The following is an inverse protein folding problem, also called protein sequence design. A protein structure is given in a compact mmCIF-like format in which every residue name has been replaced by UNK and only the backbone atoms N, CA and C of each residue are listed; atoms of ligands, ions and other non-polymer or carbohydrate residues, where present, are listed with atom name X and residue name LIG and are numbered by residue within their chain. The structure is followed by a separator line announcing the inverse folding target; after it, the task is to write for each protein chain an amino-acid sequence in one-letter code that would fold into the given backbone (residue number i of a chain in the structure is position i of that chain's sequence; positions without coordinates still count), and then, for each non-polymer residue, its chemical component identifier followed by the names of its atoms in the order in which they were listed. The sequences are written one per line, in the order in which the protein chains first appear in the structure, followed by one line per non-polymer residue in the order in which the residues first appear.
data_IF_454298586888
#
_entry.id   IF_454298586888
#
_cell.length_a   1.000
_cell.length_b   1.000
_cell.length_c   1.000
_cell.angle_alpha   90.00
_cell.angle_beta   90.00
_cell.angle_gamma   90.00
#
_symmetry.space_group_name_H-M   'P 1'
#
loop_
_entity.id
_entity.type
_entity.pdbx_description
1 polymer ?
#
# COMPACT_ATOMS: atom_id res chain seq x y z
N UNK A 1 17.81 17.24 -2.87
CA UNK A 1 16.33 16.31 -3.60
C UNK A 1 16.44 14.93 -3.06
N UNK A 2 15.33 14.62 -2.80
CA UNK A 2 15.19 13.15 -1.93
C UNK A 2 14.86 11.99 -2.92
N UNK A 3 15.33 11.16 -3.44
CA UNK A 3 14.74 10.38 -4.57
C UNK A 3 14.36 8.54 -4.14
N UNK A 4 13.40 8.16 -4.13
CA UNK A 4 13.11 6.74 -4.35
C UNK A 4 13.59 5.86 -5.89
N UNK A 5 14.50 5.11 -5.48
CA UNK A 5 14.49 4.11 -6.42
C UNK A 5 14.11 2.42 -6.24
N UNK A 6 13.13 2.28 -7.29
CA UNK A 6 12.71 0.66 -7.29
C UNK A 6 13.13 0.24 -8.70
N UNK A 7 14.20 -1.12 -8.36
CA UNK A 7 14.42 -1.60 -9.35
C UNK A 7 13.28 -3.32 -9.24
N UNK A 8 12.80 -2.62 -10.01
CA UNK A 8 11.32 -3.72 -10.15
C UNK A 8 11.32 -4.63 -11.57
N UNK A 9 12.55 -4.96 -11.49
CA UNK A 9 12.91 -5.82 -13.15
C UNK A 9 12.06 -7.71 -13.04
N UNK A 10 11.52 -7.89 -11.83
CA UNK A 10 10.33 -8.90 -12.30
C UNK A 10 8.71 -8.68 -11.40
N UNK A 11 8.62 -6.91 -11.28
CA UNK A 11 7.85 -6.55 -10.66
C UNK A 11 7.98 -6.42 -8.96
N UNK A 12 7.30 -5.78 -8.39
CA UNK A 12 6.87 -5.56 -6.92
C UNK A 12 5.57 -6.21 -6.84
N UNK A 13 5.08 -6.73 -5.14
CA UNK A 13 3.72 -6.43 -5.00
C UNK A 13 3.54 -4.99 -4.25
N UNK A 14 2.50 -4.67 -4.07
CA UNK A 14 1.81 -3.83 -3.84
C UNK A 14 2.27 -3.26 -2.10
N UNK A 15 2.17 -4.18 -1.68
CA UNK A 15 2.27 -4.34 0.00
C UNK A 15 3.99 -4.03 0.34
N UNK A 16 4.57 -4.84 -0.47
CA UNK A 16 5.91 -4.40 -0.46
C UNK A 16 6.60 -3.03 -0.83
N UNK A 17 5.99 -2.29 -1.74
CA UNK A 17 6.51 -1.43 -2.21
C UNK A 17 5.98 -0.24 -1.24
N UNK A 18 4.64 -0.56 -0.69
CA UNK A 18 4.12 0.14 0.61
C UNK A 18 5.30 0.32 2.00
N UNK A 19 5.24 -1.18 2.32
CA UNK A 19 6.41 -1.74 3.08
C UNK A 19 7.59 -0.69 3.30
N UNK A 20 8.19 -0.89 1.97
CA UNK A 20 9.39 0.28 1.61
C UNK A 20 9.14 1.83 2.13
N UNK A 21 8.54 1.94 1.61
CA UNK A 21 8.12 3.39 2.02
C UNK A 21 7.58 4.03 3.60
N UNK A 22 7.09 2.72 4.00
CA UNK A 22 7.24 3.31 5.38
C UNK A 22 7.79 3.26 6.04
N UNK A 23 8.86 2.32 5.69
CA UNK A 23 10.35 1.95 6.64
C UNK A 23 11.06 2.90 6.12
N UNK A 24 10.96 3.58 5.13
CA UNK A 24 11.71 5.14 4.44
C UNK A 24 11.36 5.74 5.41
N UNK A 25 10.13 6.53 5.95
CA UNK A 25 9.64 6.96 6.97
C UNK A 25 8.89 7.59 6.50
N UNK A 26 7.80 6.59 5.99
CA UNK A 26 6.07 7.78 5.51
C UNK A 26 5.54 7.17 6.97
N UNK A 27 4.77 8.33 7.54
CA UNK A 27 3.79 8.13 8.58
C UNK A 27 2.93 7.22 8.12
N UNK A 28 2.48 6.25 9.05
CA UNK A 28 1.66 5.33 8.64
C UNK A 28 -0.06 6.30 8.58
N UNK A 29 -0.19 7.10 10.00
CA UNK A 29 -1.17 7.79 9.85
C UNK A 29 -1.83 8.95 8.79
N UNK A 30 -0.75 9.01 8.45
CA UNK A 30 -0.88 10.15 6.97
C UNK A 30 -1.18 8.97 5.50
N UNK A 31 -0.76 8.28 5.41
CA UNK A 31 -0.85 6.85 4.65
C UNK A 31 -2.17 6.38 4.76
N UNK A 32 -2.54 5.84 5.73
CA UNK A 32 -4.15 5.41 6.01
C UNK A 32 -5.19 6.40 5.84
N UNK A 33 -4.69 8.09 6.03
CA UNK A 33 -5.72 9.36 6.34
C UNK A 33 -6.04 9.67 4.21
N UNK A 34 -5.13 9.61 4.07
CA UNK A 34 -5.04 9.40 2.42
C UNK A 34 -5.30 8.20 1.70
N UNK A 35 -5.25 6.88 2.13
CA UNK A 35 -5.78 5.89 1.64
C UNK A 35 -7.55 5.85 1.94
N UNK A 36 -7.96 6.77 3.19
CA UNK A 36 -9.43 6.57 3.36
C UNK A 36 -10.42 7.48 2.54
N UNK A 37 -9.57 8.09 2.02
CA UNK A 37 -10.10 8.89 0.32
C UNK A 37 -10.73 7.92 -0.80
N UNK A 38 -10.33 6.44 -0.97
CA UNK A 38 -10.91 5.72 -1.81
C UNK A 38 -12.35 5.44 -1.12
N UNK A 39 -12.79 5.46 -0.20
CA UNK A 39 -14.65 5.19 -0.03
C UNK A 39 -14.91 3.82 0.20
N UNK A 40 -13.78 2.86 0.21
CA UNK A 40 -13.55 1.80 0.73
C UNK A 40 -13.84 1.33 2.42
N UNK A 41 -14.68 0.35 2.40
CA UNK A 41 -15.23 0.12 3.39
C UNK A 41 -14.67 -1.24 3.63
N UNK A 42 -14.35 -2.03 4.82
CA UNK A 42 -13.99 -3.28 5.52
C UNK A 42 -12.40 -3.77 5.27
N UNK A 43 -11.53 -2.46 4.94
CA UNK A 43 -9.83 -2.70 5.26
C UNK A 43 -9.16 -2.50 6.21
N UNK A 44 -8.27 -2.94 6.53
CA UNK A 44 -7.71 -2.21 7.68
C UNK A 44 -5.75 -2.38 7.32
N UNK A 45 -4.73 -1.49 7.36
CA UNK A 45 -3.72 -1.59 7.10
C UNK A 45 -3.00 -1.52 8.59
N UNK A 46 -1.89 -2.77 8.72
CA UNK A 46 -1.36 -3.48 9.80
C UNK A 46 -0.21 -2.97 9.07
N UNK A 47 1.48 -2.53 9.94
CA UNK A 47 2.60 -2.61 9.51
C UNK A 47 3.28 -3.32 10.79
N UNK A 48 3.99 -3.75 10.56
CA UNK A 48 5.44 -4.97 11.72
C UNK A 48 6.71 -4.61 10.91
N UNK A 49 7.95 -4.53 11.63
CA UNK A 49 9.17 -5.08 11.20
C UNK A 49 9.31 -6.55 11.27
N UNK A 50 9.96 -7.02 10.21
CA UNK A 50 10.15 -8.12 9.99
C UNK A 50 11.84 -8.02 9.78
N UNK A 51 12.26 -9.15 9.64
CA UNK A 51 13.53 -9.73 9.36
C UNK A 51 13.47 -11.54 8.52
N UNK A 52 13.86 -10.95 7.63
CA UNK A 52 13.69 -12.24 6.67
C UNK A 52 14.79 -12.25 6.02
N UNK A 53 15.77 -13.71 5.96
CA UNK A 53 16.97 -13.89 5.04
C UNK A 53 18.06 -12.88 5.54
N UNK A 54 17.78 -12.41 7.13
CA UNK A 54 18.88 -11.61 7.23
C UNK A 54 19.04 -9.84 7.23
N UNK A 55 17.98 -9.75 6.29
CA UNK A 55 16.99 -8.63 6.03
C UNK A 55 15.72 -8.00 6.16
N UNK A 56 16.29 -6.67 7.50
CA UNK A 56 15.60 -6.27 7.86
C UNK A 56 14.49 -5.06 6.91
N UNK A 57 13.46 -5.02 7.31
CA UNK A 57 12.32 -4.18 6.54
C UNK A 57 11.19 -3.86 7.17
N UNK A 58 9.86 -3.21 6.74
CA UNK A 58 8.80 -3.14 7.03
C UNK A 58 7.82 -4.07 6.02
N UNK A 59 7.27 -4.66 7.19
CA UNK A 59 6.06 -5.51 6.34
C UNK A 59 4.51 -5.20 6.60
N UNK A 60 4.07 -4.53 4.96
CA UNK A 60 2.50 -3.56 5.23
C UNK A 60 1.62 -5.11 5.21
N UNK A 61 0.88 -4.95 5.82
CA UNK A 61 -0.43 -6.15 6.18
C UNK A 61 -1.82 -4.96 5.50
N UNK A 62 -2.56 -5.52 3.95
CA UNK A 62 -3.81 -5.21 3.77
C UNK A 62 -4.86 -6.01 4.50
N UNK A 63 -5.42 -6.20 5.63
CA UNK A 63 -6.28 -7.39 6.03
C UNK A 63 -8.01 -6.12 5.16
N UNK A 64 -8.18 -7.13 4.54
CA UNK A 64 -9.48 -7.13 4.12
C UNK A 64 -10.31 -8.24 4.37
N UNK A 65 -11.91 -7.18 4.60
CA UNK A 65 -13.11 -8.56 4.31
C UNK A 65 -13.86 -8.90 3.28
N UNK A 66 -13.83 -9.79 2.99
CA UNK A 66 -14.42 -11.08 1.65
C UNK A 66 -15.48 -10.02 1.37
N UNK A 67 -15.05 -10.05 0.07
CA UNK A 67 -16.21 -9.22 -0.59
C UNK A 67 -16.66 -9.85 -2.00
N UNK A 68 -17.68 -9.96 -2.90
CA UNK A 68 -18.35 -10.43 -3.94
C UNK A 68 -18.24 -9.31 -5.05
N UNK A 69 -17.52 -7.92 -4.89
CA UNK A 69 -17.27 -6.85 -5.82
C UNK A 69 -16.24 -6.99 -6.17
N UNK A 70 -16.52 -7.63 -7.74
CA UNK A 70 -15.62 -7.88 -8.61
C UNK A 70 -15.03 -6.39 -9.08
N UNK A 71 -13.96 -5.45 -9.07
CA UNK A 71 -13.80 -4.29 -9.93
C UNK A 71 -12.53 -4.35 -11.30
N UNK A 72 -12.85 -3.55 -11.99
CA UNK A 72 -11.91 -4.21 -13.86
C UNK A 72 -10.76 -2.68 -12.97
N UNK A 73 -9.42 -3.07 -14.16
CA UNK A 73 -8.92 -1.83 -14.17
C UNK A 73 -9.13 -0.53 -14.24
N UNK A 74 -10.27 -0.23 -15.12
CA UNK A 74 -10.91 1.00 -15.55
C UNK A 74 -11.16 2.01 -14.35
N UNK A 75 -12.73 0.69 -13.40
CA UNK A 75 -12.88 0.85 -12.32
C UNK A 75 -12.18 1.36 -11.14
N UNK A 76 -10.91 0.93 -10.90
CA UNK A 76 -9.96 0.78 -9.84
C UNK A 76 -8.75 2.31 -9.90
N UNK A 77 -9.47 2.50 -11.30
CA UNK A 77 -8.72 3.81 -11.79
C UNK A 77 -9.04 5.02 -11.69
N UNK A 78 -10.64 4.86 -11.86
CA UNK A 78 -11.86 5.66 -11.50
C UNK A 78 -11.84 6.19 -9.86
N UNK A 79 -11.48 4.97 -9.06
CA UNK A 79 -11.84 5.16 -7.85
C UNK A 79 -11.01 6.01 -7.37
N UNK A 80 -9.36 5.65 -7.89
CA UNK A 80 -8.05 6.17 -7.47
C UNK A 80 -7.85 7.83 -7.87
N UNK A 81 -8.74 8.22 -9.12
CA UNK A 81 -8.74 9.34 -9.49
C UNK A 81 -9.88 10.28 -8.56
N UNK A 82 -11.68 9.57 -8.38
CA UNK A 82 -12.11 10.41 -7.53
C UNK A 82 -11.59 10.63 -6.24
N UNK A 83 -11.14 9.75 -5.78
CA UNK A 83 -10.23 9.77 -4.43
C UNK A 83 -9.10 10.83 -4.50
N UNK A 84 -8.75 11.59 -5.99
CA UNK A 84 -7.64 12.63 -5.68
C UNK A 84 -5.92 12.13 -5.44
N UNK A 85 -6.00 11.06 -6.18
CA UNK A 85 -4.46 10.50 -5.77
C UNK A 85 -3.92 10.13 -7.15
#
# INVERSE_FOLDING_TARGET
MTTAWFHCFSGVAGDMALGALIDAGAPIEEVTSILGRLGLPGWALEVEPVLRGGIGGTKAHVRIQESTVVRTASHIQGLVTDAGL
#
